data_IF_247471311347
#
_entry.id   IF_247471311347
#
_cell.length_a   1.000
_cell.length_b   1.000
_cell.length_c   1.000
_cell.angle_alpha   90.00
_cell.angle_beta   90.00
_cell.angle_gamma   90.00
#
_symmetry.space_group_name_H-M   'P 1'
#
loop_
_entity.id
_entity.type
_entity.pdbx_description
1 polymer ?
#
# COMPACT_ATOMS: atom_id res chain seq x y z
N UNK A 1 5.40 -8.32 -7.75
CA UNK A 1 4.41 -7.44 -8.80
C UNK A 1 4.03 -5.86 -7.96
N UNK A 2 4.23 -5.74 -7.10
CA UNK A 2 4.09 -4.35 -5.93
C UNK A 2 5.20 -3.18 -6.59
N UNK A 3 6.68 -3.77 -6.19
CA UNK A 3 7.67 -3.00 -6.58
C UNK A 3 7.18 -2.66 -8.58
N UNK A 4 6.85 -3.45 -9.37
CA UNK A 4 6.33 -2.82 -10.76
C UNK A 4 4.74 -2.10 -10.89
N UNK A 5 4.51 -2.12 -9.71
CA UNK A 5 3.05 -1.18 -9.58
C UNK A 5 3.38 0.26 -9.34
N UNK A 6 4.52 0.08 -7.69
CA UNK A 6 4.78 1.80 -7.61
C UNK A 6 5.86 2.26 -8.76
N UNK A 7 6.34 1.78 -8.98
CA UNK A 7 7.32 1.93 -10.59
C UNK A 7 6.67 2.30 -11.39
N UNK A 8 5.29 1.65 -11.99
CA UNK A 8 4.79 2.46 -12.92
C UNK A 8 4.19 3.58 -12.61
N UNK A 9 3.40 3.99 -11.39
CA UNK A 9 2.81 4.68 -11.07
C UNK A 9 4.19 6.34 -10.89
N UNK A 10 5.62 5.65 -10.55
CA UNK A 10 6.16 6.89 -10.35
C UNK A 10 7.08 7.43 -11.93
N UNK A 11 6.77 6.09 -12.57
CA UNK A 11 7.16 6.68 -14.12
C UNK A 11 5.43 7.35 -14.58
N UNK A 12 4.68 7.14 -14.23
CA UNK A 12 3.55 8.27 -14.72
C UNK A 12 3.49 9.50 -14.58
N UNK A 13 4.01 9.66 -13.00
CA UNK A 13 4.06 11.18 -12.64
C UNK A 13 5.28 11.56 -13.09
N UNK A 14 6.56 11.09 -13.57
CA UNK A 14 7.47 11.60 -13.73
C UNK A 14 7.26 12.16 -15.76
N UNK A 15 6.52 11.20 -16.22
CA UNK A 15 6.04 11.82 -17.61
C UNK A 15 4.91 12.70 -17.45
N UNK A 16 4.31 13.13 -16.24
CA UNK A 16 3.42 13.92 -16.12
C UNK A 16 4.09 15.34 -15.90
N UNK A 17 5.20 15.16 -15.08
CA UNK A 17 6.30 16.16 -14.25
C UNK A 17 6.57 16.94 -15.77
N UNK A 18 6.84 16.22 -16.46
CA UNK A 18 8.03 16.30 -17.77
C UNK A 18 7.47 16.79 -18.79
N UNK A 19 5.80 17.12 -18.89
CA UNK A 19 4.84 17.45 -19.81
C UNK A 19 4.73 15.90 -20.74
N UNK A 20 5.50 15.20 -21.06
CA UNK A 20 5.67 14.24 -22.09
C UNK A 20 4.77 12.90 -21.95
N UNK A 21 4.47 11.76 -22.95
CA UNK A 21 3.82 11.21 -23.19
C UNK A 21 4.89 10.11 -22.60
N UNK A 22 4.15 8.96 -21.46
CA UNK A 22 4.55 7.91 -20.53
C UNK A 22 5.33 7.25 -21.39
N UNK A 23 5.41 6.36 -22.54
CA UNK A 23 6.53 5.74 -23.63
C UNK A 23 7.57 6.56 -23.79
N UNK A 24 7.62 7.79 -23.49
CA UNK A 24 8.96 8.30 -23.39
C UNK A 24 10.14 8.29 -22.85
N UNK A 25 9.35 7.87 -21.09
CA UNK A 25 10.10 7.52 -19.86
C UNK A 25 10.05 6.51 -19.34
N UNK A 26 9.74 5.50 -20.32
CA UNK A 26 8.83 3.80 -19.68
C UNK A 26 10.32 2.85 -19.50
N UNK A 27 11.20 3.23 -20.06
CA UNK A 27 12.50 2.64 -20.22
C UNK A 27 13.59 3.08 -18.96
N UNK A 28 12.66 4.25 -18.31
CA UNK A 28 13.33 4.15 -16.59
C UNK A 28 12.62 3.34 -15.82
N UNK A 29 11.51 2.57 -15.99
CA UNK A 29 10.95 1.32 -15.00
C UNK A 29 12.29 0.17 -14.55
N UNK A 30 13.22 0.22 -14.89
CA UNK A 30 14.43 -0.72 -14.84
C UNK A 30 15.35 0.38 -13.63
N UNK A 31 14.81 1.52 -13.35
CA UNK A 31 15.26 1.66 -12.15
C UNK A 31 14.90 1.94 -10.90
N UNK A 32 13.29 1.67 -10.81
CA UNK A 32 12.90 0.92 -9.53
C UNK A 32 12.04 2.72 -9.12
N UNK A 33 11.45 2.74 -8.34
CA UNK A 33 10.13 3.05 -8.22
C UNK A 33 10.98 4.55 -7.27
N UNK A 34 11.93 4.31 -6.19
CA UNK A 34 12.97 5.13 -5.49
C UNK A 34 13.85 6.33 -6.23
N UNK A 35 14.42 5.73 -7.38
CA UNK A 35 14.88 6.39 -8.50
C UNK A 35 14.15 7.24 -9.20
N UNK A 36 13.07 6.67 -9.91
CA UNK A 36 12.41 7.08 -10.51
C UNK A 36 11.93 8.42 -10.18
N UNK A 37 11.49 8.43 -9.00
CA UNK A 37 11.06 9.68 -7.97
C UNK A 37 12.40 10.51 -7.42
N UNK A 38 13.02 9.91 -7.66
CA UNK A 38 14.80 10.95 -6.79
C UNK A 38 14.66 11.95 -7.81
N UNK A 39 14.71 11.30 -9.14
CA UNK A 39 14.82 12.08 -10.72
C UNK A 39 13.42 12.69 -10.56
N UNK A 40 12.46 12.53 -10.83
CA UNK A 40 11.34 13.67 -10.78
C UNK A 40 11.68 14.84 -9.58
N UNK A 41 11.85 14.33 -8.41
CA UNK A 41 11.96 15.57 -7.76
C UNK A 41 12.95 16.44 -8.42
N UNK A 42 14.41 15.83 -8.42
CA UNK A 42 15.33 16.95 -9.27
C UNK A 42 15.21 17.66 -10.51
N UNK A 43 14.36 16.74 -11.52
CA UNK A 43 13.60 17.73 -12.52
C UNK A 43 12.97 18.48 -12.51
N UNK A 44 11.79 18.22 -11.27
CA UNK A 44 10.85 19.43 -10.93
C UNK A 44 11.65 20.46 -10.38
N UNK A 45 12.67 20.00 -9.43
CA UNK A 45 13.26 21.25 -8.69
C UNK A 45 13.82 22.29 -10.10
N UNK A 46 14.88 21.78 -11.00
CA UNK A 46 15.19 22.92 -11.98
C UNK A 46 14.14 23.35 -13.06
N UNK A 47 13.30 22.46 -13.48
CA UNK A 47 11.89 23.47 -14.15
C UNK A 47 11.82 24.43 -13.43
N UNK A 48 11.38 24.06 -12.12
CA UNK A 48 10.41 25.43 -11.27
C UNK A 48 11.40 26.20 -11.07
N UNK A 49 13.08 26.54 -10.73
CA UNK A 49 13.50 27.66 -10.45
C UNK A 49 14.36 27.94 -11.93
N UNK A 50 14.16 27.48 -12.73
CA UNK A 50 14.41 28.23 -14.43
C UNK A 50 13.70 29.38 -14.71
N UNK A 51 12.37 29.55 -13.95
CA UNK A 51 11.71 30.12 -13.80
C UNK A 51 11.59 31.60 -12.96
N UNK A 52 12.29 31.19 -11.72
CA UNK A 52 12.31 31.66 -10.59
C UNK A 52 12.54 33.40 -10.74
N UNK A 53 13.01 33.68 -11.63
CA UNK A 53 13.48 35.25 -11.31
C UNK A 53 12.33 36.12 -12.21
N UNK A 54 11.38 35.64 -13.43
CA UNK A 54 10.78 35.96 -13.56
C UNK A 54 9.14 36.14 -12.80
N UNK A 55 8.94 34.96 -11.89
CA UNK A 55 7.98 34.84 -11.21
C UNK A 55 7.79 35.37 -9.95
N UNK A 56 9.33 35.76 -9.85
CA UNK A 56 9.57 36.82 -8.38
C UNK A 56 9.30 38.25 -9.09
N UNK A 57 9.09 38.89 -10.10
CA UNK A 57 9.17 40.02 -10.76
C UNK A 57 7.33 40.18 -10.56
N UNK A 58 6.67 39.00 -11.17
CA UNK A 58 5.51 39.04 -10.89
C UNK A 58 5.20 39.30 -9.30
N UNK A 59 5.63 38.52 -8.41
CA UNK A 59 5.51 38.57 -6.92
C UNK A 59 5.38 39.86 -6.27
N UNK A 60 6.79 40.61 -6.93
CA UNK A 60 6.86 41.71 -6.67
C UNK A 60 5.78 42.96 -6.23
N UNK A 61 5.12 42.33 -7.75
CA UNK A 61 3.81 44.02 -7.58
C UNK A 61 2.39 43.53 -6.74
N UNK A 62 2.15 42.05 -6.42
CA UNK A 62 1.41 41.54 -4.93
C UNK A 62 0.97 42.45 -3.87
N UNK A 63 1.76 42.98 -3.36
CA UNK A 63 1.68 43.89 -2.41
C UNK A 63 1.14 45.37 -2.65
N UNK A 64 1.79 45.66 -3.90
CA UNK A 64 0.85 47.06 -4.36
C UNK A 64 -0.85 46.79 -4.99
N UNK A 65 -1.26 45.98 -5.37
CA UNK A 65 -2.80 45.37 -5.95
C UNK A 65 -3.52 44.80 -5.08
N UNK A 66 -4.82 45.04 -5.18
CA UNK A 66 -5.80 44.65 -4.13
C UNK A 66 -6.36 43.22 -4.86
N UNK A 67 -5.83 42.25 -4.34
CA UNK A 67 -6.60 40.64 -4.40
C UNK A 67 -7.84 41.10 -5.20
N UNK A 68 -9.11 42.00 -4.71
CA UNK A 68 -10.23 41.95 -5.27
C UNK A 68 -10.50 42.77 -6.54
N UNK A 69 -9.67 43.04 -6.98
CA UNK A 69 -9.26 43.75 -8.50
C UNK A 69 -8.80 43.00 -8.78
N UNK A 70 -7.10 42.48 -8.71
CA UNK A 70 -6.60 41.73 -9.33
C UNK A 70 -6.79 39.78 -9.77
N UNK A 71 -7.30 39.33 -9.21
CA UNK A 71 -8.01 38.21 -9.59
C UNK A 71 -9.19 38.03 -10.53
N UNK A 72 -10.30 38.68 -10.60
CA UNK A 72 -10.82 38.75 -12.02
C UNK A 72 -10.38 39.20 -12.74
N UNK A 73 -9.62 39.71 -13.13
CA UNK A 73 -8.68 40.43 -14.59
C UNK A 73 -7.65 39.05 -14.58
N UNK A 74 -7.23 38.55 -13.87
CA UNK A 74 -6.45 37.52 -13.82
C UNK A 74 -6.98 36.32 -14.25
N UNK A 75 -7.76 35.69 -13.89
CA UNK A 75 -8.69 34.64 -14.19
C UNK A 75 -9.07 34.64 -15.51
N UNK A 76 -9.42 35.83 -16.15
CA UNK A 76 -10.10 35.88 -17.46
C UNK A 76 -8.93 36.36 -18.10
N UNK A 77 -7.43 36.76 -18.12
CA UNK A 77 -7.24 37.13 -19.51
C UNK A 77 -5.39 36.00 -19.30
N UNK A 78 -5.05 35.57 -18.17
CA UNK A 78 -4.11 34.46 -17.59
C UNK A 78 -4.49 33.40 -17.87
N UNK A 79 -4.05 32.41 -18.60
CA UNK A 79 -4.35 30.94 -18.85
C UNK A 79 -3.69 30.52 -17.36
N UNK A 80 -4.63 29.18 -17.04
CA UNK A 80 -4.22 28.59 -16.07
C UNK A 80 -3.01 27.93 -15.64
N UNK A 81 -2.15 27.45 -17.14
CA UNK A 81 -0.93 27.23 -16.74
C UNK A 81 0.02 27.81 -16.46
N UNK A 82 -0.33 29.14 -16.69
CA UNK A 82 0.89 30.59 -16.33
C UNK A 82 0.79 30.82 -15.09
N UNK A 83 -0.59 30.75 -14.56
CA UNK A 83 -0.74 31.18 -13.28
C UNK A 83 -0.75 30.64 -12.34
N UNK A 84 -0.61 28.82 -12.44
CA UNK A 84 -0.09 27.43 -11.17
C UNK A 84 0.95 27.47 -11.45
N UNK A 85 1.89 28.07 -12.19
CA UNK A 85 3.10 28.31 -11.92
C UNK A 85 3.63 29.80 -11.17
N UNK A 86 2.97 30.83 -11.71
CA UNK A 86 3.35 31.85 -10.69
C UNK A 86 2.75 31.65 -9.52
N UNK A 87 1.70 31.10 -9.01
CA UNK A 87 1.34 30.74 -7.56
C UNK A 87 2.16 30.41 -7.10
N UNK A 88 3.17 29.40 -7.57
CA UNK A 88 4.11 29.10 -6.59
C UNK A 88 4.60 29.85 -5.63
N UNK A 89 5.49 30.62 -6.96
CA UNK A 89 6.42 31.72 -6.60
C UNK A 89 5.76 32.91 -5.55
N UNK A 90 4.86 33.29 -5.87
CA UNK A 90 3.94 34.29 -5.05
C UNK A 90 3.27 33.78 -3.27
N UNK A 91 3.03 32.18 -3.54
CA UNK A 91 2.65 31.43 -1.95
C UNK A 91 3.98 31.31 -1.30
N UNK A 92 5.21 31.56 -2.11
CA UNK A 92 6.37 31.68 -1.29
C UNK A 92 6.78 32.98 -0.84
N UNK A 93 6.65 33.91 -1.89
CA UNK A 93 6.92 35.10 -0.94
C UNK A 93 5.99 36.21 0.11
N UNK A 94 4.71 35.25 -0.19
CA UNK A 94 3.15 36.25 0.12
C UNK A 94 2.70 35.41 0.50
N UNK A 95 2.55 33.93 1.56
CA UNK A 95 2.03 33.42 2.11
C UNK A 95 0.49 34.01 2.67
N UNK A 96 0.03 34.82 3.28
CA UNK A 96 -1.24 34.95 3.37
C UNK A 96 -1.98 35.72 2.33
N UNK A 97 -1.36 36.32 1.45
CA UNK A 97 -2.13 37.22 0.42
C UNK A 97 -2.48 35.55 -0.27
N UNK A 98 -1.71 34.46 -0.33
CA UNK A 98 -2.06 33.70 -1.33
C UNK A 98 -3.00 32.83 -0.73
N UNK A 99 -2.72 32.52 0.10
CA UNK A 99 -3.73 32.46 1.62
C UNK A 99 -5.30 32.85 1.18
N UNK A 100 -5.53 34.55 1.41
CA UNK A 100 -6.27 34.78 1.00
C UNK A 100 -7.03 34.99 -0.53
N UNK A 101 -6.54 34.49 -1.50
CA UNK A 101 -6.14 34.68 -2.84
C UNK A 101 -6.98 33.47 -3.08
N UNK A 102 -6.95 32.01 -2.09
CA UNK A 102 -7.72 30.95 -2.24
C UNK A 102 -9.39 30.65 -2.30
N UNK A 103 -9.61 32.17 -1.32
CA UNK A 103 -10.97 32.06 -1.34
C UNK A 103 -12.28 32.77 -3.24
N UNK A 104 -11.02 33.71 -3.43
CA UNK A 104 -11.06 34.71 -4.23
C UNK A 104 -11.34 33.73 -5.99
N UNK A 105 -10.66 32.66 -6.14
CA UNK A 105 -10.05 31.86 -7.07
C UNK A 105 -11.67 31.30 -7.50
N UNK A 106 -11.96 30.71 -8.84
CA UNK A 106 -12.80 30.05 -9.10
C UNK A 106 -12.40 28.78 -9.14
N UNK A 107 -13.75 27.63 -8.89
CA UNK A 107 -12.90 26.52 -8.28
C UNK A 107 -12.43 25.72 -9.81
N UNK A 108 -13.09 25.93 -11.19
CA UNK A 108 -12.59 25.19 -12.52
C UNK A 108 -11.03 25.60 -12.37
N UNK A 109 -11.25 27.54 -12.70
CA UNK A 109 -10.11 27.65 -12.57
C UNK A 109 -8.58 27.43 -12.04
N UNK A 110 -8.94 27.25 -10.47
CA UNK A 110 -7.69 26.90 -10.12
C UNK A 110 -7.80 25.05 -10.13
N UNK A 111 -8.74 24.30 -10.01
CA UNK A 111 -8.48 23.18 -10.71
C UNK A 111 -7.75 22.74 -12.12
N UNK A 112 -7.61 23.97 -13.04
CA UNK A 112 -6.86 23.65 -13.79
C UNK A 112 -5.34 24.62 -14.35
N UNK A 113 -5.51 25.09 -12.95
CA UNK A 113 -3.93 25.40 -12.54
C UNK A 113 -3.02 24.91 -11.51
N UNK A 114 -3.76 23.62 -11.27
CA UNK A 114 -3.74 23.04 -10.14
C UNK A 114 -2.37 22.17 -10.51
N UNK A 115 -2.50 21.61 -11.93
CA UNK A 115 -1.17 20.47 -12.03
C UNK A 115 0.14 21.33 -12.76
N UNK A 116 0.07 22.63 -12.76
CA UNK A 116 1.19 23.10 -12.70
C UNK A 116 1.79 23.95 -11.45
N UNK A 117 0.95 24.00 -10.39
CA UNK A 117 1.80 24.68 -9.08
C UNK A 117 3.04 23.76 -8.54
N UNK A 118 3.92 24.82 -8.35
CA UNK A 118 5.17 24.07 -7.53
C UNK A 118 4.43 23.56 -6.32
N UNK A 119 4.72 21.91 -5.48
CA UNK A 119 4.20 21.62 -4.83
C UNK A 119 4.95 21.86 -3.19
N UNK A 120 6.33 22.24 -3.52
CA UNK A 120 6.96 22.97 -2.72
C UNK A 120 6.43 24.42 -2.19
N UNK A 121 5.91 24.85 -3.02
CA UNK A 121 4.69 26.17 -2.80
C UNK A 121 3.64 25.81 -1.27
N UNK A 122 3.53 24.78 -2.16
CA UNK A 122 1.87 24.51 -1.45
C UNK A 122 2.30 23.64 -0.27
N UNK A 123 3.14 22.64 0.16
CA UNK A 123 4.16 22.51 1.26
C UNK A 123 4.18 23.59 2.48
N UNK A 124 4.84 24.70 2.28
CA UNK A 124 4.59 26.07 3.08
C UNK A 124 3.48 26.48 3.25
N UNK A 125 2.55 26.33 2.41
CA UNK A 125 1.45 27.35 2.08
C UNK A 125 0.84 26.72 2.83
N UNK A 126 0.27 25.53 3.04
CA UNK A 126 -0.65 24.37 3.75
C UNK A 126 -1.10 25.22 5.27
N UNK A 127 0.41 25.31 6.05
CA UNK A 127 0.21 25.60 7.34
C UNK A 127 -0.43 26.81 7.41
N UNK A 128 -0.40 28.13 6.85
CA UNK A 128 -0.82 29.33 7.24
C UNK A 128 -2.64 29.56 6.02
N UNK A 129 -3.17 28.25 5.91
CA UNK A 129 -4.29 28.38 4.96
C UNK A 129 -5.12 28.84 6.27
N UNK A 130 -6.31 29.52 6.59
CA UNK A 130 -7.32 30.02 7.79
C UNK A 130 -8.60 28.75 7.40
N UNK A 131 -8.41 28.82 6.36
CA UNK A 131 -9.79 28.57 5.78
C UNK A 131 -9.74 27.20 4.76
N UNK A 132 -9.79 25.98 5.17
CA UNK A 132 -9.75 25.15 4.22
C UNK A 132 -10.89 24.35 3.19
N UNK A 133 -11.80 25.31 3.04
CA UNK A 133 -13.13 24.48 2.41
C UNK A 133 -12.62 25.14 0.81
N UNK A 134 -12.02 26.11 0.30
CA UNK A 134 -11.59 26.40 -0.90
C UNK A 134 -10.36 25.62 -1.48
N UNK A 135 -9.47 24.71 -0.49
CA UNK A 135 -8.80 24.17 -1.01
C UNK A 135 -9.78 22.78 -1.10
N UNK A 136 -10.62 22.18 -0.17
CA UNK A 136 -11.35 20.91 -0.18
C UNK A 136 -12.25 21.31 -1.61
N UNK A 137 -12.91 22.41 -1.91
CA UNK A 137 -13.33 22.84 -3.25
C UNK A 137 -12.68 22.29 -4.66
N UNK A 138 -11.45 22.43 -4.60
CA UNK A 138 -10.53 22.36 -5.71
C UNK A 138 -10.38 21.18 -5.85
N UNK A 139 -10.35 20.28 -4.54
CA UNK A 139 -9.71 18.82 -4.82
C UNK A 139 -10.60 18.21 -4.62
N UNK A 140 -11.94 18.64 -4.88
CA UNK A 140 -13.26 17.72 -5.19
C UNK A 140 -13.12 17.85 -6.90
N UNK A 141 -13.43 19.59 -6.94
CA UNK A 141 -13.45 18.98 -8.61
C UNK A 141 -12.05 18.60 -9.68
N UNK A 142 -10.69 18.70 -8.92
CA UNK A 142 -10.23 17.18 -9.70
C UNK A 142 -10.51 16.22 -9.22
N UNK A 143 -10.65 15.88 -8.31
CA UNK A 143 -11.05 14.28 -8.10
C UNK A 143 -12.37 13.96 -9.06
N UNK A 144 -13.49 15.09 -9.18
CA UNK A 144 -14.29 14.86 -10.15
C UNK A 144 -14.29 14.89 -11.75
N UNK A 145 -12.93 15.23 -12.06
CA UNK A 145 -11.89 15.51 -13.25
C UNK A 145 -11.42 14.24 -13.45
N UNK A 146 -10.81 13.11 -12.72
CA UNK A 146 -10.68 11.92 -12.17
C UNK A 146 -8.94 12.29 -12.61
N UNK A 147 -8.57 13.57 -12.35
CA UNK A 147 -7.01 14.03 -12.20
C UNK A 147 -6.56 13.17 -11.07
N UNK A 148 -6.35 12.31 -11.01
CA UNK A 148 -5.69 11.36 -9.56
C UNK A 148 -4.41 11.74 -9.41
N UNK A 149 -3.22 12.04 -10.61
CA UNK A 149 -2.00 12.50 -10.44
C UNK A 149 -2.26 14.07 -9.83
N UNK A 150 -2.83 14.89 -10.10
CA UNK A 150 -2.82 16.06 -9.71
C UNK A 150 -3.15 16.02 -7.85
N UNK A 151 -4.21 15.28 -8.12
CA UNK A 151 -4.30 15.00 -6.42
C UNK A 151 -3.57 14.59 -5.62
N UNK A 152 -2.76 13.69 -5.98
CA UNK A 152 -1.31 12.80 -5.36
C UNK A 152 -0.79 13.62 -5.27
N UNK A 153 -0.07 14.57 -6.18
CA UNK A 153 0.94 16.02 -5.53
C UNK A 153 0.75 16.60 -4.63
N UNK A 154 -0.77 17.19 -4.32
CA UNK A 154 -0.46 17.53 -2.85
C UNK A 154 -0.52 16.83 -1.73
N UNK A 155 -0.60 15.68 -1.71
CA UNK A 155 -0.50 14.58 -0.71
C UNK A 155 0.77 14.92 0.60
N UNK A 156 1.38 15.25 -0.04
CA UNK A 156 2.78 15.72 0.95
C UNK A 156 2.23 16.94 2.07
N UNK A 157 1.55 18.06 1.70
CA UNK A 157 1.30 19.06 1.89
C UNK A 157 -0.11 18.72 2.87
N UNK A 158 -0.58 17.79 3.24
CA UNK A 158 -1.48 17.21 3.95
C UNK A 158 -1.34 17.66 5.39
N UNK A 159 -1.97 18.46 5.78
CA UNK A 159 -1.67 18.58 7.56
C UNK A 159 -3.13 17.91 8.18
N UNK A 160 -3.00 17.76 9.41
CA UNK A 160 -4.18 16.96 10.20
C UNK A 160 -5.39 18.21 10.11
N UNK A 161 -5.08 18.97 9.95
CA UNK A 161 -6.47 19.98 10.02
C UNK A 161 -7.61 19.94 8.26
N UNK A 162 -6.22 19.69 7.03
CA UNK A 162 -6.18 19.43 5.77
C UNK A 162 -7.03 18.05 5.90
N UNK A 163 -6.51 17.24 6.26
CA UNK A 163 -6.70 15.69 6.36
C UNK A 163 -8.36 15.75 6.46
N UNK A 164 -8.24 16.27 7.96
CA UNK A 164 -9.86 15.94 8.62
C UNK A 164 -10.91 16.75 7.27
N UNK A 165 -10.65 18.57 7.09
CA UNK A 165 -11.42 18.56 6.48
C UNK A 165 -11.42 18.56 4.91
N UNK A 166 -10.53 17.28 4.39
CA UNK A 166 -10.62 16.43 3.17
C UNK A 166 -11.97 15.21 3.49
N UNK A 167 -10.97 15.03 4.67
CA UNK A 167 -12.30 13.46 4.95
C UNK A 167 -13.98 13.90 4.92
N UNK A 168 -14.08 15.16 5.54
CA UNK A 168 -15.69 15.68 5.57
C UNK A 168 -16.12 16.47 4.29
N UNK A 169 -15.30 16.92 3.36
CA UNK A 169 -15.68 17.22 2.62
C UNK A 169 -15.84 16.97 0.97
N UNK A 170 -14.85 15.51 0.99
CA UNK A 170 -14.72 14.65 -0.22
C UNK A 170 -15.48 13.68 -0.28
N UNK A 171 -16.35 13.19 -0.38
CA UNK A 171 -16.99 11.23 -0.29
C UNK A 171 -16.79 10.37 -1.38
N UNK A 172 -15.97 10.89 -2.03
CA UNK A 172 -15.24 10.33 -3.54
C UNK A 172 -14.17 8.87 -2.88
N UNK A 173 -14.85 8.18 -2.12
CA UNK A 173 -13.69 6.96 -1.85
C UNK A 173 -12.84 6.38 -3.18
N UNK A 174 -13.80 6.04 -3.93
CA UNK A 174 -12.81 5.61 -5.10
C UNK A 174 -11.92 6.80 -5.78
N UNK A 175 -12.00 8.15 -5.87
CA UNK A 175 -11.01 8.94 -6.14
C UNK A 175 -9.95 9.12 -5.46
N UNK A 176 -10.17 8.92 -3.88
CA UNK A 176 -9.13 9.33 -2.69
C UNK A 176 -8.24 8.01 -2.98
N UNK A 177 -8.44 6.61 -2.85
CA UNK A 177 -7.93 5.97 -2.99
C UNK A 177 -7.31 5.39 -4.68
N UNK A 178 -7.79 6.09 -5.65
CA UNK A 178 -6.72 6.41 -6.93
C UNK A 178 -5.59 7.10 -6.74
N UNK A 179 -6.02 8.73 -6.05
CA UNK A 179 -4.84 9.29 -5.91
C UNK A 179 -3.87 8.72 -4.82
N UNK A 180 -4.58 8.02 -3.84
CA UNK A 180 -3.57 7.40 -3.03
C UNK A 180 -2.83 6.27 -3.73
N UNK A 181 -3.16 5.55 -4.96
CA UNK A 181 -1.89 5.09 -5.28
C UNK A 181 -0.66 5.24 -6.28
N UNK A 182 -0.88 6.76 -6.53
CA UNK A 182 0.50 7.23 -7.13
C UNK A 182 0.91 8.23 -5.54
N UNK A 183 0.58 8.37 -5.13
CA UNK A 183 1.79 8.45 -3.32
C UNK A 183 2.89 7.78 -3.62
N UNK A 184 3.81 8.41 -3.60
CA UNK A 184 5.11 7.41 -3.45
C UNK A 184 5.37 7.00 -2.18
N UNK A 185 5.40 7.83 -0.85
CA UNK A 185 5.76 7.89 0.32
C UNK A 185 4.75 6.91 1.05
N UNK A 186 4.91 5.90 1.44
CA UNK A 186 3.98 4.67 2.60
C UNK A 186 3.74 5.90 4.15
N UNK A 187 4.83 6.47 4.79
CA UNK A 187 4.88 7.07 5.80
C UNK A 187 3.60 8.24 5.79
N UNK A 188 3.30 8.88 4.52
CA UNK A 188 2.06 9.59 4.11
C UNK A 188 0.98 9.05 4.42
N UNK A 189 0.85 7.75 3.35
CA UNK A 189 -0.64 7.37 3.39
C UNK A 189 -0.85 6.82 4.81
N UNK A 190 0.09 6.57 6.19
CA UNK A 190 0.23 6.16 7.04
C UNK A 190 -0.66 7.28 7.93
N UNK A 191 0.45 8.12 7.66
CA UNK A 191 -0.24 9.54 9.09
C UNK A 191 -1.82 10.08 8.30
N UNK A 192 -2.33 10.02 7.29
CA UNK A 192 -3.35 10.31 6.46
C UNK A 192 -4.34 9.35 7.44
N UNK A 193 -3.93 7.68 7.05
CA UNK A 193 -5.01 6.85 7.53
C UNK A 193 -4.89 7.24 8.96
N UNK A 194 -3.61 7.35 10.22
CA UNK A 194 -4.27 7.60 11.72
C UNK A 194 -5.19 8.82 11.61
N UNK A 195 -4.82 9.64 11.03
CA UNK A 195 -5.96 10.95 11.28
C UNK A 195 -7.18 10.63 10.75
N UNK A 196 -7.38 9.69 9.55
CA UNK A 196 -8.85 9.12 9.26
C UNK A 196 -9.71 8.40 10.71
N UNK A 197 -8.57 7.41 10.95
CA UNK A 197 -8.44 6.52 11.79
C UNK A 197 -9.36 7.43 12.92
N UNK A 198 -8.50 7.84 14.18
CA UNK A 198 -8.68 8.97 14.84
C UNK A 198 -10.02 9.59 14.79
N UNK A 199 -10.41 10.37 13.57
CA UNK A 199 -11.62 11.29 13.13
C UNK A 199 -12.90 10.83 13.27
N UNK A 200 -13.00 9.72 11.83
CA UNK A 200 -14.03 8.94 10.98
C UNK A 200 -13.73 7.28 11.25
N UNK A 201 -13.80 6.41 11.84
CA UNK A 201 -13.26 4.88 12.03
C UNK A 201 -14.19 4.50 10.65
N UNK A 202 -15.47 4.95 10.60
CA UNK A 202 -16.37 4.55 9.71
C UNK A 202 -16.46 4.62 8.55
N UNK A 203 -15.36 5.52 8.17
CA UNK A 203 -15.12 6.28 6.70
C UNK A 203 -13.81 4.88 6.35
N UNK A 204 -13.28 4.26 6.80
CA UNK A 204 -12.04 3.35 7.01
C UNK A 204 -13.01 2.24 6.06
N UNK A 205 -14.21 1.62 6.86
CA UNK A 205 -14.80 0.40 6.08
C UNK A 205 -15.87 1.04 5.00
N UNK A 206 -16.20 2.48 4.71
CA UNK A 206 -16.75 2.92 3.30
C UNK A 206 -15.77 2.73 2.53
N UNK A 207 -14.37 3.03 2.37
CA UNK A 207 -12.96 2.86 1.81
C UNK A 207 -12.88 1.44 1.42
N UNK A 208 -12.85 0.65 2.18
CA UNK A 208 -12.50 -0.68 2.02
C UNK A 208 -13.60 -1.41 1.01
N UNK A 209 -15.00 -1.21 1.50
CA UNK A 209 -16.18 -1.47 0.48
C UNK A 209 -15.88 -1.19 -0.74
N UNK A 210 -16.19 0.43 -1.10
CA UNK A 210 -15.47 1.10 -2.13
C UNK A 210 -14.29 0.28 -2.99
N UNK A 211 -13.51 -0.19 -2.65
CA UNK A 211 -12.30 -1.48 -3.37
C UNK A 211 -12.85 -2.20 -3.51
N UNK A 212 -13.41 -3.16 -2.39
CA UNK A 212 -14.16 -4.37 -2.74
C UNK A 212 -14.85 -4.16 -3.77
N UNK A 213 -16.05 -3.59 -4.06
CA UNK A 213 -16.97 -3.56 -4.75
C UNK A 213 -16.46 -3.37 -6.20
N UNK A 214 -15.38 -2.20 -6.36
CA UNK A 214 -14.77 -2.23 -7.26
C UNK A 214 -14.46 -2.54 -8.21
N UNK A 215 -14.53 -2.00 -9.58
CA UNK A 215 -13.48 -2.92 -10.85
C UNK A 215 -11.99 -2.96 -10.13
N UNK A 216 -11.84 -4.29 -11.22
CA UNK A 216 -9.94 -4.63 -10.60
C UNK A 216 -9.08 -3.79 -10.87
N UNK A 217 -9.13 -2.34 -11.70
CA UNK A 217 -7.74 -1.63 -11.79
C UNK A 217 -8.16 -0.69 -10.30
N UNK A 218 -9.66 -0.52 -9.54
CA UNK A 218 -9.50 0.07 -8.19
C UNK A 218 -8.77 -0.86 -6.91
N UNK A 219 -9.64 -1.66 -7.74
CA UNK A 219 -8.49 -2.92 -6.41
C UNK A 219 -7.30 -3.25 -6.09
N UNK A 220 -6.40 -2.93 -7.67
CA UNK A 220 -5.15 -3.24 -7.67
C UNK A 220 -4.32 -1.77 -7.06
N UNK A 221 -4.92 -0.66 -6.76
CA UNK A 221 -5.00 0.74 -6.82
C UNK A 221 -5.19 0.97 -4.94
N UNK A 222 -6.45 -0.22 -4.63
CA UNK A 222 -6.53 -0.32 -3.37
C UNK A 222 -4.95 -0.94 -2.83
N UNK A 223 -5.08 -1.86 -3.30
CA UNK A 223 -3.72 -3.35 -3.06
C UNK A 223 -2.36 -2.56 -2.68
N UNK A 224 -1.79 -1.55 -3.75
CA UNK A 224 -0.92 -1.02 -3.79
C UNK A 224 -0.85 0.05 -2.72
N UNK A 225 -2.22 0.94 -2.21
CA UNK A 225 -2.06 1.85 -1.01
C UNK A 225 -2.09 0.60 0.03
N UNK A 226 -2.81 0.00 0.60
CA UNK A 226 -2.76 -1.19 1.85
C UNK A 226 -1.23 -1.96 2.12
N UNK A 227 -0.56 -2.04 0.98
CA UNK A 227 0.91 -2.33 1.16
C UNK A 227 1.91 -1.49 1.63
N UNK A 228 1.70 -0.13 1.76
CA UNK A 228 2.46 0.90 1.86
C UNK A 228 2.40 1.77 3.23
N UNK A 229 1.48 1.04 3.84
CA UNK A 229 0.80 1.79 5.27
C UNK A 229 1.53 0.74 6.51
N UNK A 230 1.96 1.31 7.70
CA UNK A 230 2.86 0.76 8.76
C UNK A 230 1.96 -0.23 9.35
N UNK A 231 3.09 -1.19 9.65
CA UNK A 231 2.03 -2.94 10.35
C UNK A 231 1.51 -2.63 11.43
N UNK A 232 1.35 -1.28 12.09
CA UNK A 232 0.28 -0.79 12.99
C UNK A 232 -1.42 -1.20 12.58
N UNK A 233 -0.95 0.39 11.61
CA UNK A 233 -2.36 0.29 10.71
C UNK A 233 -2.46 -0.88 9.82
N UNK A 234 -2.33 -1.68 9.37
CA UNK A 234 -2.69 -3.24 8.81
C UNK A 234 -3.46 -3.75 9.94
N UNK A 235 -3.27 -4.06 11.22
CA UNK A 235 -3.83 -4.95 12.19
C UNK A 235 -5.44 -4.14 12.38
N UNK A 236 -5.12 -2.55 12.37
CA UNK A 236 -6.16 -1.69 12.65
C UNK A 236 -7.08 -1.97 10.99
N UNK A 237 -6.66 -1.93 10.11
CA UNK A 237 -7.50 -2.20 9.02
C UNK A 237 -8.20 -3.22 8.86
N UNK A 238 -7.62 -4.33 9.17
CA UNK A 238 -7.87 -5.41 8.77
C UNK A 238 -8.56 -6.24 9.60
N UNK A 239 -8.71 -5.37 11.07
CA UNK A 239 -10.23 -5.40 11.79
C UNK A 239 -11.53 -5.07 11.44
N UNK A 240 -11.03 -3.79 10.93
CA UNK A 240 -12.46 -3.61 10.16
C UNK A 240 -12.58 -3.75 8.73
N UNK A 241 -12.07 -3.94 7.94
CA UNK A 241 -12.25 -4.99 6.69
C UNK A 241 -13.02 -6.22 6.93
N UNK A 242 -12.50 -7.34 8.22
CA UNK A 242 -13.13 -8.58 8.36
C UNK A 242 -14.40 -8.44 9.50
N UNK A 243 -14.76 -7.55 9.91
CA UNK A 243 -15.61 -7.31 10.75
C UNK A 243 -16.55 -6.65 9.94
N UNK A 244 -16.91 -5.87 8.64
CA UNK A 244 -17.36 -5.12 8.07
C UNK A 244 -18.04 -5.47 6.88
N UNK A 245 -17.31 -6.06 6.30
CA UNK A 245 -17.05 -6.98 5.02
C UNK A 245 -17.46 -8.22 4.74
N UNK A 246 -18.59 -8.23 3.93
CA UNK A 246 -19.18 -9.52 3.88
C UNK A 246 -18.00 -10.70 3.48
N UNK A 247 -17.80 -12.15 3.98
CA UNK A 247 -16.76 -12.55 3.63
C UNK A 247 -16.74 -13.06 2.63
N UNK A 248 -17.50 -13.35 1.16
CA UNK A 248 -17.92 -13.58 -0.13
C UNK A 248 -17.25 -12.66 -0.66
N UNK A 249 -17.92 -11.05 -0.60
CA UNK A 249 -16.94 -9.92 -1.14
C UNK A 249 -15.55 -10.13 -0.78
N UNK A 250 -14.45 -9.98 0.14
CA UNK A 250 -13.24 -10.45 0.74
C UNK A 250 -12.84 -11.72 -0.17
N UNK A 251 -13.72 -12.46 -0.26
CA UNK A 251 -12.70 -14.10 -1.37
C UNK A 251 -12.88 -13.80 -2.30
N UNK A 252 -14.08 -12.74 -3.46
CA UNK A 252 -13.86 -12.46 -4.14
C UNK A 252 -12.77 -11.05 -4.83
N UNK A 253 -12.51 -10.62 -3.95
CA UNK A 253 -11.24 -9.50 -3.80
C UNK A 253 -9.44 -10.35 -3.33
N UNK A 254 -9.83 -10.89 -2.22
CA UNK A 254 -9.12 -11.88 -2.44
C UNK A 254 -8.40 -12.97 -3.20
N UNK A 255 -9.60 -13.41 -4.55
CA UNK A 255 -8.95 -14.11 -5.99
C UNK A 255 -8.55 -13.18 -6.41
N UNK A 256 -9.12 -11.80 -6.50
CA UNK A 256 -8.99 -10.74 -8.05
C UNK A 256 -7.11 -10.43 -7.69
N UNK A 257 -6.77 -10.88 -6.52
CA UNK A 257 -5.66 -10.29 -6.06
C UNK A 257 -4.48 -11.34 -6.18
N UNK A 258 -4.75 -12.48 -6.73
CA UNK A 258 -4.11 -13.57 -6.24
C UNK A 258 -3.99 -14.26 -8.28
N UNK A 259 -4.99 -13.87 -8.55
CA UNK A 259 -5.29 -13.75 -9.98
C UNK A 259 -4.16 -12.86 -11.21
N UNK A 260 -3.76 -11.74 -10.60
CA UNK A 260 -2.67 -10.52 -10.55
C UNK A 260 -1.63 -10.93 -10.10
N UNK A 261 -0.90 -11.85 -9.45
CA UNK A 261 -0.33 -12.63 -8.82
C UNK A 261 0.42 -12.07 -7.58
N UNK A 262 -0.16 -11.67 -6.51
CA UNK A 262 -0.04 -10.28 -5.26
C UNK A 262 -0.04 -11.72 -3.76
N UNK A 263 0.31 -13.27 -4.56
CA UNK A 263 0.12 -14.02 -3.91
C UNK A 263 1.23 -13.44 -1.96
N UNK A 264 2.26 -13.11 -2.86
CA UNK A 264 3.66 -12.77 -1.57
C UNK A 264 3.04 -11.37 -0.30
N UNK A 265 2.45 -10.64 -1.54
CA UNK A 265 1.96 -9.12 -0.64
C UNK A 265 0.81 -9.73 0.57
N UNK A 266 0.40 -10.35 0.19
CA UNK A 266 -0.90 -10.86 0.58
C UNK A 266 -0.71 -11.65 1.96
N UNK A 267 0.00 -12.63 1.53
CA UNK A 267 0.24 -13.23 2.56
C UNK A 267 1.42 -12.64 3.71
N UNK A 268 2.12 -11.27 3.47
CA UNK A 268 2.96 -10.37 4.37
C UNK A 268 1.79 -9.68 4.51
N UNK A 269 0.71 -9.42 4.66
CA UNK A 269 -0.45 -8.41 5.06
C UNK A 269 -0.97 -9.35 6.13
N UNK A 270 -1.12 -10.37 5.54
CA UNK A 270 -1.75 -11.42 6.48
C UNK A 270 -1.07 -11.76 7.70
N UNK A 271 0.39 -11.94 7.64
CA UNK A 271 1.17 -11.62 9.06
C UNK A 271 1.33 -10.57 9.76
N UNK A 272 0.41 -9.72 9.80
CA UNK A 272 0.56 -8.34 10.36
C UNK A 272 -0.87 -8.31 10.60
N UNK A 273 -1.82 -9.09 10.55
CA UNK A 273 -3.71 -9.14 10.89
C UNK A 273 -3.43 -9.33 12.96
N UNK A 274 -4.35 -8.92 13.05
CA UNK A 274 -5.08 -9.29 14.49
C UNK A 274 -5.27 -10.72 14.52
N UNK A 275 -5.19 -11.58 15.94
CA UNK A 275 -5.62 -12.62 16.05
C UNK A 275 -7.55 -12.75 15.61
N UNK A 276 -7.86 -11.48 16.10
CA UNK A 276 -9.80 -11.91 15.16
C UNK A 276 -9.47 -11.98 14.05
N UNK A 277 -9.04 -10.79 13.23
CA UNK A 277 -8.99 -10.74 11.78
C UNK A 277 -8.23 -12.59 11.27
N UNK A 278 -7.19 -12.76 11.97
CA UNK A 278 -7.28 -13.99 11.15
C UNK A 278 -7.98 -15.21 11.61
N UNK A 279 -8.70 -15.02 12.83
CA UNK A 279 -9.39 -16.29 12.98
C UNK A 279 -10.68 -15.97 11.73
N UNK A 280 -11.11 -14.70 11.46
CA UNK A 280 -12.03 -14.63 10.40
C UNK A 280 -11.50 -15.05 8.84
N UNK A 281 -10.57 -14.74 8.46
CA UNK A 281 -10.11 -15.06 7.51
C UNK A 281 -9.33 -16.60 7.36
N UNK A 282 -9.00 -17.43 8.38
CA UNK A 282 -9.20 -18.53 8.40
C UNK A 282 -10.56 -19.55 8.39
N UNK A 283 -12.02 -18.77 8.47
CA UNK A 283 -13.20 -19.33 8.44
C UNK A 283 -13.86 -18.44 6.55
N UNK A 284 -13.12 -18.12 6.27
CA UNK A 284 -13.18 -17.55 4.80
C UNK A 284 -13.86 -18.20 3.99
N UNK A 285 -14.73 -18.00 3.00
CA UNK A 285 -14.88 -19.37 1.96
C UNK A 285 -13.40 -19.39 0.98
N UNK A 286 -12.61 -18.16 0.71
CA UNK A 286 -11.19 -18.38 -0.15
C UNK A 286 -10.47 -19.40 0.75
N UNK A 287 -10.39 -20.00 1.59
CA UNK A 287 -9.38 -20.57 2.27
C UNK A 287 -10.07 -22.30 1.57
N UNK A 288 -10.92 -22.32 1.14
CA UNK A 288 -11.84 -23.59 1.05
C UNK A 288 -11.59 -24.19 -0.72
N UNK A 289 -10.60 -23.41 -1.20
CA UNK A 289 -10.23 -23.18 -2.77
C UNK A 289 -9.43 -23.92 -2.79
N UNK A 290 -8.66 -24.35 -3.41
CA UNK A 290 -7.80 -25.28 -3.92
C UNK A 290 -6.56 -24.67 -4.85
N UNK A 291 -7.46 -24.01 -5.59
CA UNK A 291 -6.28 -23.34 -6.43
C UNK A 291 -6.01 -22.41 -5.57
N UNK A 292 -6.67 -21.36 -4.86
CA UNK A 292 -6.09 -20.45 -4.59
C UNK A 292 -4.61 -21.05 -3.27
N UNK A 293 -5.34 -22.31 -2.27
CA UNK A 293 -4.41 -22.74 -1.51
C UNK A 293 -2.80 -23.51 -2.05
N UNK A 294 -3.03 -23.66 -3.28
CA UNK A 294 -1.79 -24.12 -3.81
C UNK A 294 -1.51 -22.90 -4.53
N UNK A 295 -1.67 -22.33 -4.70
CA UNK A 295 -0.67 -20.95 -5.56
C UNK A 295 -0.47 -20.08 -4.04
N UNK A 296 -1.14 -19.59 -3.36
CA UNK A 296 -0.26 -19.26 -2.01
C UNK A 296 0.85 -20.14 -1.56
N UNK A 297 0.44 -21.53 -1.35
CA UNK A 297 1.56 -22.12 -0.89
C UNK A 297 3.08 -22.42 -2.11
N UNK A 298 3.06 -22.39 -3.44
CA UNK A 298 4.07 -22.43 -4.53
C UNK A 298 4.50 -21.22 -3.97
N UNK A 299 3.89 -19.98 -3.72
CA UNK A 299 4.18 -18.52 -3.78
C UNK A 299 5.37 -18.09 -2.39
N UNK A 300 4.74 -19.15 -1.21
CA UNK A 300 5.66 -19.47 0.02
C UNK A 300 7.05 -20.05 -0.61
N UNK A 301 6.68 -21.09 -0.82
CA UNK A 301 8.03 -21.91 -1.53
C UNK A 301 9.05 -21.31 -2.21
N UNK A 302 8.47 -20.47 -3.05
CA UNK A 302 9.57 -19.59 -4.44
C UNK A 302 9.90 -18.10 -3.66
N UNK A 303 9.18 -17.38 -2.31
CA UNK A 303 10.01 -16.10 -2.30
C UNK A 303 10.97 -16.29 -1.08
N UNK A 304 11.58 -16.90 -0.91
CA UNK A 304 12.52 -17.38 0.68
C UNK A 304 12.15 -16.18 1.52
N UNK A 305 11.22 -15.47 1.82
CA UNK A 305 11.25 -14.53 2.54
C UNK A 305 10.43 -14.89 3.93
N UNK A 306 10.79 -14.46 4.91
CA UNK A 306 10.34 -15.03 6.22
C UNK A 306 8.40 -14.27 6.85
N UNK A 307 8.53 -13.27 6.78
CA UNK A 307 7.30 -12.40 6.45
C UNK A 307 6.10 -13.28 5.66
N UNK A 308 6.60 -13.65 4.41
CA UNK A 308 5.56 -14.47 3.64
C UNK A 308 5.17 -15.78 4.21
N UNK A 309 6.49 -16.21 5.13
CA UNK A 309 6.31 -17.68 5.56
C UNK A 309 5.34 -17.69 6.80
N UNK A 310 6.04 -16.37 7.65
CA UNK A 310 4.88 -16.16 8.54
C UNK A 310 3.42 -15.92 8.57
N UNK A 311 3.06 -14.93 7.78
CA UNK A 311 1.34 -14.82 7.36
C UNK A 311 0.54 -16.31 6.54
N UNK A 312 1.49 -17.19 5.79
CA UNK A 312 0.73 -18.49 5.78
C UNK A 312 0.89 -19.38 6.70
N UNK A 313 1.85 -19.51 8.19
CA UNK A 313 1.74 -20.16 8.91
C UNK A 313 0.58 -20.06 9.65
N UNK A 314 0.73 -18.44 9.99
CA UNK A 314 -0.43 -17.97 11.13
C UNK A 314 -1.71 -18.04 10.64
N UNK A 315 -2.13 -17.93 9.40
CA UNK A 315 -3.51 -18.31 9.02
C UNK A 315 -3.81 -19.68 8.80
N UNK A 316 -2.68 -20.72 8.51
CA UNK A 316 -2.98 -22.30 8.57
C UNK A 316 -3.27 -22.69 10.02
N UNK A 317 -2.67 -22.39 10.63
CA UNK A 317 -2.80 -22.50 12.20
C UNK A 317 -4.33 -22.35 12.79
N UNK A 318 -4.74 -21.74 12.28
CA UNK A 318 -6.20 -21.26 12.86
C UNK A 318 -7.41 -22.07 11.46
N UNK A 319 -6.72 -21.98 10.78
CA UNK A 319 -7.79 -23.04 9.65
C UNK A 319 -8.35 -24.48 10.48
N UNK A 320 -9.63 -24.93 9.92
CA UNK A 320 -10.11 -25.80 10.17
C UNK A 320 -9.32 -27.32 9.96
N UNK A 321 -9.14 -28.24 10.67
CA UNK A 321 -8.15 -29.73 10.07
C UNK A 321 -8.15 -30.46 8.40
N UNK A 322 -9.44 -30.41 8.23
CA UNK A 322 -9.53 -30.73 7.00
C UNK A 322 -8.49 -29.98 5.88
N UNK A 323 -8.64 -28.58 6.32
CA UNK A 323 -7.70 -27.22 5.59
C UNK A 323 -5.96 -27.67 5.79
N UNK A 324 -6.29 -27.91 6.84
CA UNK A 324 -4.59 -27.87 7.28
C UNK A 324 -4.05 -29.24 6.32
N UNK A 325 -5.00 -30.24 6.42
CA UNK A 325 -4.18 -32.03 5.52
C UNK A 325 -4.24 -31.63 4.48
N UNK A 326 -5.09 -30.73 3.85
CA UNK A 326 -5.02 -30.45 2.18
C UNK A 326 -3.69 -29.59 1.69
N UNK A 327 -3.74 -28.74 2.93
CA UNK A 327 -2.58 -27.84 2.39
C UNK A 327 -1.00 -28.42 2.64
N UNK A 328 -0.95 -28.80 3.82
CA UNK A 328 0.30 -29.82 3.82
C UNK A 328 0.23 -31.10 2.95
N UNK A 329 -1.00 -31.84 2.19
CA UNK A 329 -0.58 -32.77 1.11
C UNK A 329 0.01 -32.15 0.20
N UNK A 330 -0.25 -30.79 -0.58
CA UNK A 330 -0.16 -29.87 -1.66
C UNK A 330 1.64 -29.29 -0.87
N UNK A 331 1.27 -29.31 0.28
CA UNK A 331 3.36 -28.80 0.32
C UNK A 331 3.85 -29.82 0.30
N UNK A 332 3.65 -31.37 0.58
CA UNK A 332 4.32 -32.45 0.27
C UNK A 332 4.22 -32.76 -1.35
N UNK A 333 3.70 -32.37 -2.27
CA UNK A 333 3.62 -32.94 -3.88
C UNK A 333 4.53 -31.59 -4.36
N UNK A 334 5.10 -30.86 -3.49
CA UNK A 334 6.07 -29.76 -4.47
C UNK A 334 7.83 -30.72 -4.32
N UNK A 335 8.45 -30.55 -5.45
CA UNK A 335 9.23 -31.10 -5.58
C UNK A 335 10.65 -30.81 -4.54
N UNK A 336 11.17 -31.90 -3.56
CA UNK A 336 12.05 -31.58 -2.44
C UNK A 336 13.35 -30.24 -2.55
N UNK A 337 13.84 -30.37 -4.49
CA UNK A 337 15.05 -29.04 -4.53
C UNK A 337 14.04 -27.74 -4.64
N UNK A 338 12.82 -27.34 -4.46
CA UNK A 338 12.86 -26.38 -4.18
C UNK A 338 12.27 -25.64 -2.69
N UNK A 339 12.40 -26.64 -1.77
CA UNK A 339 12.91 -26.46 -0.46
C UNK A 339 14.07 -26.12 0.17
N UNK A 340 14.93 -25.36 -0.77
CA UNK A 340 16.34 -25.52 -0.70
C UNK A 340 16.40 -24.02 0.52
N UNK A 341 16.77 -24.16 1.93
CA UNK A 341 16.87 -23.14 2.19
C UNK A 341 15.57 -22.63 3.25
N UNK A 342 14.85 -23.66 3.05
CA UNK A 342 13.27 -23.72 3.64
C UNK A 342 13.93 -23.81 5.38
N UNK A 343 14.39 -24.82 5.46
CA UNK A 343 14.44 -25.07 6.75
C UNK A 343 15.59 -24.00 7.64
N UNK A 344 16.66 -23.62 6.91
CA UNK A 344 17.09 -22.47 7.80
C UNK A 344 16.73 -21.25 7.49
N UNK A 345 16.04 -20.81 7.16
CA UNK A 345 15.02 -19.64 6.90
C UNK A 345 13.88 -20.14 8.40
N UNK A 346 13.40 -21.11 8.63
CA UNK A 346 12.54 -21.87 9.75
C UNK A 346 13.59 -21.39 10.73
N UNK A 347 14.66 -21.99 10.61
CA UNK A 347 15.81 -21.66 12.31
C UNK A 347 15.88 -20.05 12.64
N UNK A 348 16.37 -19.58 11.16
CA UNK A 348 16.91 -18.39 11.54
C UNK A 348 15.80 -17.09 12.27
N UNK A 349 14.20 -17.51 11.50
CA UNK A 349 13.52 -16.93 11.91
C UNK A 349 12.19 -17.28 12.96
N UNK A 350 12.62 -18.37 13.21
CA UNK A 350 11.73 -18.93 14.63
C UNK A 350 10.62 -19.46 13.87
N UNK A 351 10.72 -19.84 12.59
CA UNK A 351 9.00 -20.42 12.55
C UNK A 351 8.62 -21.55 12.90
N UNK A 352 9.93 -22.45 13.34
CA UNK A 352 9.59 -24.09 13.70
C UNK A 352 8.08 -23.98 14.33
N UNK A 353 7.55 -23.27 15.99
CA UNK A 353 6.92 -23.45 16.68
C UNK A 353 5.34 -24.04 15.76
N UNK A 354 5.05 -22.71 14.99
CA UNK A 354 4.15 -22.74 14.02
C UNK A 354 4.07 -24.28 13.33
N UNK A 355 5.17 -24.48 12.39
CA UNK A 355 5.69 -25.73 11.88
C UNK A 355 4.93 -27.22 12.55
N UNK A 356 5.63 -27.09 13.79
CA UNK A 356 5.49 -28.03 14.77
C UNK A 356 3.85 -27.98 15.02
N UNK A 357 3.27 -27.05 15.83
CA UNK A 357 1.51 -27.18 15.77
C UNK A 357 0.71 -28.10 14.59
N UNK A 358 1.12 -27.31 13.39
CA UNK A 358 0.89 -27.85 12.16
C UNK A 358 1.10 -29.44 11.94
N UNK A 359 2.07 -29.91 12.05
CA UNK A 359 2.50 -31.16 12.07
C UNK A 359 1.63 -31.87 13.27
N UNK A 360 1.55 -31.47 14.29
CA UNK A 360 1.05 -32.10 15.35
C UNK A 360 -0.20 -32.72 15.38
N UNK A 361 -1.06 -31.91 14.16
CA UNK A 361 -2.91 -32.04 13.99
C UNK A 361 -2.87 -32.87 13.03
N UNK A 362 -1.62 -33.48 12.38
CA UNK A 362 -1.58 -34.50 11.08
C UNK A 362 -1.36 -35.81 11.60
N UNK A 363 -1.83 -36.73 10.48
CA UNK A 363 -1.55 -38.05 10.68
C UNK A 363 0.34 -38.67 10.19
N UNK A 364 0.26 -39.65 11.32
CA UNK A 364 1.74 -40.15 11.46
C UNK A 364 2.75 -40.06 10.13
N UNK A 365 1.77 -40.88 8.71
CA UNK A 365 1.93 -40.98 7.31
C UNK A 365 2.99 -39.61 6.38
N UNK A 366 1.30 -38.26 7.30
CA UNK A 366 1.70 -37.12 6.51
C UNK A 366 2.86 -36.34 7.05
N UNK A 367 3.42 -36.68 8.79
CA UNK A 367 4.40 -35.65 9.53
C UNK A 367 5.53 -36.97 8.65
N UNK A 368 5.67 -37.69 8.57
CA UNK A 368 6.89 -38.61 7.68
C UNK A 368 7.20 -38.01 6.34
N UNK A 369 6.23 -37.86 5.50
CA UNK A 369 6.22 -36.71 4.56
C UNK A 369 6.51 -35.75 4.62
N UNK A 370 6.33 -34.75 5.44
CA UNK A 370 6.90 -33.44 5.31
C UNK A 370 8.11 -33.90 6.15
N UNK A 371 8.27 -34.51 7.02
CA UNK A 371 9.50 -34.57 7.25
C UNK A 371 10.85 -35.00 5.80
N UNK A 372 10.61 -35.77 5.33
CA UNK A 372 10.71 -36.38 3.78
C UNK A 372 11.26 -35.04 2.62
N UNK A 373 10.68 -34.05 3.05
CA UNK A 373 10.80 -32.88 1.99
C UNK A 373 12.08 -31.70 2.82
N UNK A 374 12.27 -32.04 3.98
CA UNK A 374 13.64 -31.37 4.76
C UNK A 374 14.40 -32.18 5.11
N UNK A 375 14.63 -33.15 4.54
CA UNK A 375 15.73 -34.12 5.09
C UNK A 375 17.30 -33.67 4.30
N UNK A 376 17.38 -33.77 3.27
CA UNK A 376 17.83 -33.20 2.33
C UNK A 376 18.76 -32.04 2.46
N UNK A 377 17.80 -30.78 3.32
CA UNK A 377 18.50 -29.80 3.59
C UNK A 377 18.23 -29.14 5.13
N UNK A 378 17.96 -29.96 5.76
CA UNK A 378 17.85 -29.99 7.33
C UNK A 378 19.31 -30.13 7.86
N UNK A 379 20.17 -28.76 8.01
CA UNK A 379 21.60 -29.44 9.25
C UNK A 379 21.31 -29.97 10.59
N UNK A 380 22.38 -29.77 11.35
CA UNK A 380 22.42 -30.46 12.63
C UNK A 380 21.98 -29.61 13.66
N UNK A 381 22.04 -28.01 13.62
CA UNK A 381 21.59 -26.57 14.15
C UNK A 381 20.11 -27.19 13.83
N UNK A 382 19.64 -27.33 12.67
CA UNK A 382 18.20 -27.40 12.82
C UNK A 382 17.19 -28.21 13.51
N UNK A 383 17.93 -29.48 13.33
CA UNK A 383 17.44 -30.73 14.10
C UNK A 383 17.16 -30.18 15.30
N UNK A 384 18.53 -29.48 16.10
CA UNK A 384 18.17 -29.31 17.53
C UNK A 384 17.76 -28.27 18.34
N UNK A 385 17.34 -27.22 17.16
CA UNK A 385 16.37 -26.17 17.32
C UNK A 385 14.75 -26.95 16.83
N UNK A 386 14.54 -27.60 16.05
CA UNK A 386 13.17 -27.90 15.75
C UNK A 386 13.05 -29.31 17.32
N UNK A 387 14.21 -29.96 17.86
CA UNK A 387 13.84 -31.16 19.17
C UNK A 387 13.62 -29.82 19.93
N UNK A 388 13.94 -28.64 20.58
CA UNK A 388 14.28 -27.71 21.46
C UNK A 388 12.89 -27.28 21.70
N UNK A 389 12.37 -26.99 20.26
CA UNK A 389 10.85 -26.30 20.04
C UNK A 389 9.80 -27.20 20.60
N UNK A 390 9.95 -28.47 19.77
CA UNK A 390 9.37 -29.66 20.63
C UNK A 390 9.01 -29.92 21.40
N UNK A 391 9.77 -29.80 22.61
CA UNK A 391 10.17 -29.86 24.18
C UNK A 391 9.42 -28.84 24.91
N UNK A 392 9.81 -27.63 24.48
CA UNK A 392 9.46 -26.09 24.67
C UNK A 392 7.55 -26.08 24.60
N UNK A 393 7.27 -26.58 23.19
CA UNK A 393 5.92 -26.80 23.35
C UNK A 393 5.26 -28.32 23.95
N UNK A 394 5.84 -28.80 24.38
CA UNK A 394 5.13 -29.87 24.57
C UNK A 394 4.27 -31.45 23.83
N UNK A 395 4.94 -31.05 22.67
CA UNK A 395 4.61 -31.78 20.94
C UNK A 395 5.93 -33.00 21.09
N UNK A 396 6.66 -32.98 21.65
CA UNK A 396 7.31 -33.98 21.36
C UNK A 396 6.97 -35.53 21.24
N UNK A 397 5.80 -36.03 21.59
CA UNK A 397 5.10 -37.19 21.80
C UNK A 397 3.81 -36.95 20.15
N UNK A 398 3.37 -36.25 20.06
CA UNK A 398 2.26 -35.68 18.97
C UNK A 398 3.14 -35.63 17.64
N UNK A 399 4.23 -35.06 17.79
CA UNK A 399 5.65 -35.06 16.28
C UNK A 399 6.41 -35.94 16.00
N UNK A 400 6.29 -37.15 17.29
CA UNK A 400 7.67 -38.44 17.29
C UNK A 400 7.71 -38.89 15.65
N UNK A 401 6.67 -39.19 14.60
CA UNK A 401 7.52 -39.65 13.72
C UNK A 401 7.63 -38.75 12.35
N UNK A 402 7.63 -37.39 12.84
CA UNK A 402 8.46 -36.71 12.80
C UNK A 402 9.84 -36.48 12.66
N UNK A 403 10.04 -36.19 14.40
CA UNK A 403 11.34 -36.41 14.29
C UNK A 403 12.44 -38.06 14.10
N UNK A 404 11.29 -38.60 14.18
CA UNK A 404 12.02 -40.31 13.77
C UNK A 404 12.71 -40.34 12.29
N UNK A 405 11.72 -39.61 11.51
CA UNK A 405 11.89 -39.52 9.94
C UNK A 405 13.02 -38.52 9.75
N UNK A 406 13.05 -37.05 10.46
CA UNK A 406 14.62 -36.60 10.67
C UNK A 406 15.55 -36.94 11.22
N UNK A 407 16.02 -37.76 12.08
CA UNK A 407 16.97 -38.60 12.41
C UNK A 407 16.93 -39.51 12.07
N UNK A 408 16.63 -40.46 10.80
CA UNK A 408 17.22 -41.33 9.48
C UNK A 408 17.70 -40.36 8.95
N UNK A 409 19.33 -40.53 8.95
CA UNK A 409 20.15 -40.66 8.08
C UNK A 409 20.31 -41.44 6.96
N UNK A 410 20.06 -40.90 5.64
CA UNK A 410 20.34 -42.05 4.70
C UNK A 410 22.01 -42.43 4.65
#
# INVERSE_FOLDING_TARGET
MMADLITRAAVVMLARTLHVPVEKVKHLESLGAENVDAIRHRMANTLYDEHAEVFKRISALVPIVPLKIALPIVQKTVPATMAGRAAGAVGLAHPKKASSALALLQVDYAADAAPYIDPRAVVKLAPVIDDHAPVVAIAREVLRRKDYITAAQFVEAATPELIRAVEQGIDDNEGLMRAGAFVHNGAIISDILRVIVESNPARVSDIIQAAAEGPTDLRLDALSVLFRIDADLISTVGDVMFAETDPLVLADLFKSYLDEGAAPELLTFAGHLSPSALDSLATNPVIEDDDVLFAVIRTAVAERNPDVWRGMLDVAERTAPGVQSRAVRMLTDIDVSEFDGVAALATEHGLWPSVLRLAAGQEPDLQAQMASRFQATVTDADRACIHEHAAALGLTEQVAPLLASLAARD
#
